data_IF_908545430790
#
_entry.id   IF_908545430790
#
_cell.length_a   1.000
_cell.length_b   1.000
_cell.length_c   1.000
_cell.angle_alpha   90.00
_cell.angle_beta   90.00
_cell.angle_gamma   90.00
#
_symmetry.space_group_name_H-M   'P 1'
#
loop_
_entity.id
_entity.type
_entity.pdbx_description
1 polymer ?
#
# COMPACT_ATOMS: atom_id res chain seq x y z
N UNK A 1 70.32 -9.53 -12.28
CA UNK A 1 69.68 -8.12 -12.55
C UNK A 1 68.55 -8.57 -13.58
N UNK A 2 68.70 -10.23 -14.36
CA UNK A 2 67.13 -10.71 -14.89
C UNK A 2 66.23 -11.02 -13.88
N UNK A 3 66.43 -11.36 -12.71
CA UNK A 3 65.51 -11.96 -12.01
C UNK A 3 64.74 -10.97 -11.23
N UNK A 4 64.88 -9.82 -11.01
CA UNK A 4 64.43 -8.29 -10.77
C UNK A 4 63.19 -7.75 -12.03
N UNK A 5 64.30 -8.22 -13.23
CA UNK A 5 62.81 -8.10 -14.52
C UNK A 5 62.09 -9.09 -14.53
N UNK A 6 62.15 -10.21 -13.86
CA UNK A 6 61.57 -11.22 -14.48
C UNK A 6 59.75 -10.99 -13.45
N UNK A 7 60.64 -10.51 -12.61
CA UNK A 7 59.78 -10.20 -11.30
C UNK A 7 58.76 -9.19 -11.10
N UNK A 8 59.60 -8.35 -11.92
CA UNK A 8 58.82 -7.17 -12.35
C UNK A 8 57.54 -7.16 -13.40
N UNK A 9 57.79 -8.18 -14.25
CA UNK A 9 57.07 -8.70 -15.79
C UNK A 9 56.05 -9.46 -15.24
N UNK A 10 56.69 -10.32 -14.30
CA UNK A 10 55.63 -10.95 -13.66
C UNK A 10 54.02 -10.54 -12.90
N UNK A 11 54.57 -9.35 -12.55
CA UNK A 11 53.52 -8.34 -11.18
C UNK A 11 52.95 -7.48 -12.43
N UNK A 12 53.93 -7.20 -13.49
CA UNK A 12 52.74 -6.43 -14.48
C UNK A 12 51.98 -7.00 -15.22
N UNK A 13 52.14 -8.21 -15.73
CA UNK A 13 51.06 -9.46 -16.09
C UNK A 13 50.23 -9.46 -15.22
N UNK A 14 50.25 -9.73 -13.80
CA UNK A 14 49.10 -9.90 -13.16
C UNK A 14 48.46 -8.45 -12.89
N UNK A 15 48.68 -7.51 -12.89
CA UNK A 15 48.06 -6.19 -12.61
C UNK A 15 47.58 -5.54 -13.93
N UNK A 16 47.87 -6.03 -15.26
CA UNK A 16 46.80 -5.70 -16.05
C UNK A 16 45.85 -6.72 -16.43
N UNK A 17 45.89 -8.24 -16.07
CA UNK A 17 45.05 -8.98 -15.80
C UNK A 17 43.45 -8.35 -14.93
N UNK A 18 44.18 -8.27 -13.56
CA UNK A 18 43.31 -7.89 -12.57
C UNK A 18 42.62 -6.62 -13.09
N UNK A 19 43.48 -5.55 -13.26
CA UNK A 19 42.30 -4.68 -14.43
C UNK A 19 41.67 -4.85 -15.04
N UNK A 20 41.87 -5.59 -16.61
CA UNK A 20 41.21 -6.00 -17.54
C UNK A 20 40.08 -6.96 -17.02
N UNK A 21 39.66 -7.66 -15.37
CA UNK A 21 38.55 -8.37 -14.84
C UNK A 21 37.99 -7.21 -14.31
N UNK A 22 38.82 -6.23 -13.50
CA UNK A 22 37.54 -5.43 -12.97
C UNK A 22 37.13 -4.12 -14.30
N UNK A 23 37.49 -3.90 -15.23
CA UNK A 23 36.88 -3.30 -15.95
C UNK A 23 35.64 -3.93 -16.74
N UNK A 24 35.98 -5.21 -16.94
CA UNK A 24 34.53 -6.40 -17.15
C UNK A 24 33.90 -6.07 -16.02
N UNK A 25 33.75 -6.31 -14.83
CA UNK A 25 33.08 -6.19 -13.72
C UNK A 25 32.24 -5.02 -13.73
N UNK A 26 32.90 -3.59 -13.77
CA UNK A 26 32.53 -2.41 -13.60
C UNK A 26 31.07 -1.85 -14.81
N UNK A 27 31.93 -2.82 -16.34
CA UNK A 27 30.59 -2.92 -17.23
C UNK A 27 29.32 -3.29 -17.16
N UNK A 28 29.97 -5.41 -16.32
CA UNK A 28 28.45 -5.85 -16.05
C UNK A 28 27.52 -5.28 -14.63
N UNK A 29 28.29 -4.51 -13.85
CA UNK A 29 28.00 -3.56 -12.88
C UNK A 29 26.80 -2.16 -13.47
N UNK A 30 27.33 -1.72 -14.07
CA UNK A 30 26.70 -0.87 -15.51
C UNK A 30 25.69 -1.30 -16.13
N UNK A 31 25.75 -2.21 -16.78
CA UNK A 31 24.65 -3.26 -17.67
C UNK A 31 23.85 -3.19 -16.37
N UNK A 32 23.65 -3.81 -15.45
CA UNK A 32 22.93 -3.98 -14.42
C UNK A 32 21.97 -2.61 -13.54
N UNK A 33 22.93 -1.68 -13.43
CA UNK A 33 22.57 -0.79 -13.44
C UNK A 33 21.12 -0.04 -14.20
N UNK A 34 21.93 -0.03 -15.43
CA UNK A 34 20.94 0.52 -16.15
C UNK A 34 19.34 -0.24 -16.53
N UNK A 35 20.17 -1.15 -16.31
CA UNK A 35 18.43 -2.53 -16.79
C UNK A 35 17.76 -2.29 -15.47
N UNK A 36 18.69 -1.94 -14.13
CA UNK A 36 17.24 -1.56 -12.74
C UNK A 36 16.62 -0.41 -13.23
N UNK A 37 17.37 0.65 -14.05
CA UNK A 37 16.84 2.00 -13.93
C UNK A 37 15.58 2.33 -15.33
N UNK A 38 15.73 1.16 -16.05
CA UNK A 38 15.07 1.18 -17.06
C UNK A 38 13.87 -0.12 -16.83
N UNK A 39 14.03 -0.90 -15.56
CA UNK A 39 12.93 -1.55 -14.76
C UNK A 39 11.43 -0.60 -14.50
N UNK A 40 10.56 -0.11 -15.26
CA UNK A 40 9.76 0.66 -14.38
C UNK A 40 9.93 0.24 -12.89
N UNK A 41 10.22 1.23 -12.44
CA UNK A 41 9.95 1.68 -10.68
C UNK A 41 8.51 0.83 -11.17
N UNK A 42 8.00 0.07 -10.50
CA UNK A 42 6.55 -0.53 -10.18
C UNK A 42 6.71 0.26 -8.46
N UNK A 43 5.70 1.01 -8.77
CA UNK A 43 4.95 2.19 -7.69
C UNK A 43 4.87 0.97 -7.07
N UNK A 44 5.57 0.85 -5.30
CA UNK A 44 4.86 0.08 -4.77
C UNK A 44 3.46 -0.14 -4.64
N UNK A 45 2.94 -0.98 -5.48
CA UNK A 45 0.84 -1.29 -5.42
C UNK A 45 0.81 -0.60 -4.05
N UNK A 46 0.18 0.96 -4.69
CA UNK A 46 -0.61 1.70 -3.38
C UNK A 46 -1.46 0.87 -2.09
N UNK A 47 -0.38 0.40 -1.55
CA UNK A 47 -0.61 -0.48 -0.32
C UNK A 47 -2.07 0.13 0.68
N UNK A 48 -2.13 1.26 0.12
CA UNK A 48 -2.79 2.20 1.48
C UNK A 48 -4.28 2.24 0.34
N UNK A 49 -4.18 2.21 -0.61
CA UNK A 49 -5.53 2.14 -1.63
C UNK A 49 -6.92 1.71 -1.15
N UNK A 50 -6.53 0.09 -1.13
CA UNK A 50 -7.56 -0.80 -0.21
C UNK A 50 -7.68 -0.42 1.32
N UNK A 51 -6.90 -0.05 1.68
CA UNK A 51 -7.01 -0.03 3.40
C UNK A 51 -7.50 1.13 3.35
N UNK A 52 -7.42 2.49 2.20
CA UNK A 52 -8.22 4.13 2.30
C UNK A 52 -9.38 3.48 2.33
N UNK A 53 -9.72 2.67 1.32
CA UNK A 53 -11.32 2.38 0.58
C UNK A 53 -12.15 1.57 1.97
N UNK A 54 -11.36 0.76 2.75
CA UNK A 54 -12.05 -0.64 3.55
C UNK A 54 -11.98 0.76 5.28
N UNK A 55 -11.21 2.13 5.01
CA UNK A 55 -11.55 2.85 6.55
C UNK A 55 -12.95 3.66 5.72
N UNK A 56 -12.81 4.33 4.39
CA UNK A 56 -14.07 4.85 4.30
C UNK A 56 -15.51 4.07 4.21
N UNK A 57 -15.32 2.86 3.92
CA UNK A 57 -16.64 2.11 3.79
C UNK A 57 -17.08 1.66 5.35
N UNK A 58 -16.25 1.51 6.09
CA UNK A 58 -16.42 1.58 7.70
C UNK A 58 -17.07 2.94 8.34
N UNK A 59 -16.32 3.91 7.69
CA UNK A 59 -16.64 5.07 8.41
C UNK A 59 -18.01 5.11 7.94
N UNK A 60 -18.39 5.12 6.35
CA UNK A 60 -20.09 5.26 6.21
C UNK A 60 -20.81 4.22 6.57
N UNK A 61 -20.35 3.31 7.07
CA UNK A 61 -21.16 2.36 7.65
C UNK A 61 -21.39 2.51 8.93
N UNK A 62 -20.42 3.19 9.78
CA UNK A 62 -20.62 3.63 11.21
C UNK A 62 -21.79 4.12 11.26
N UNK A 63 -21.68 5.44 9.99
CA UNK A 63 -22.16 6.64 10.14
C UNK A 63 -23.92 6.65 10.56
N UNK A 64 -24.13 5.56 9.09
CA UNK A 64 -25.29 5.07 8.69
C UNK A 64 -26.19 4.01 10.19
N UNK A 65 -25.20 3.70 11.01
CA UNK A 65 -25.55 2.84 11.72
C UNK A 65 -26.16 3.87 13.26
N UNK A 66 -24.88 4.66 13.27
CA UNK A 66 -25.39 5.49 14.23
C UNK A 66 -26.89 6.73 14.10
N UNK A 67 -27.10 6.91 12.48
CA UNK A 67 -28.17 7.43 12.24
C UNK A 67 -30.24 6.33 12.44
N UNK A 68 -29.74 4.99 12.57
CA UNK A 68 -30.28 4.17 12.38
C UNK A 68 -30.65 4.09 13.75
N UNK A 69 -29.77 4.20 14.47
CA UNK A 69 -29.82 4.44 16.20
C UNK A 69 -30.68 5.40 16.41
N UNK A 70 -29.96 6.30 15.96
CA UNK A 70 -30.97 7.68 16.59
C UNK A 70 -32.59 7.70 15.76
N UNK A 71 -33.00 7.25 14.89
CA UNK A 71 -34.32 7.31 14.57
C UNK A 71 -35.44 6.09 15.05
N UNK A 72 -34.47 4.89 15.77
CA UNK A 72 -35.26 4.16 16.37
C UNK A 72 -35.27 4.26 17.67
N UNK A 73 -34.21 5.06 18.60
CA UNK A 73 -34.52 6.02 20.02
C UNK A 73 -35.90 6.58 19.76
N UNK A 74 -35.94 7.67 18.86
CA UNK A 74 -36.70 8.45 18.46
C UNK A 74 -38.14 8.04 18.41
N UNK A 75 -38.29 7.11 17.67
CA UNK A 75 -39.92 6.45 17.17
C UNK A 75 -39.74 5.51 18.67
N UNK A 76 -39.21 5.24 19.62
CA UNK A 76 -39.46 4.13 21.05
C UNK A 76 -40.09 5.36 21.53
N UNK A 77 -39.34 6.99 22.04
CA UNK A 77 -39.63 7.27 22.32
C UNK A 77 -41.19 8.58 22.12
N UNK A 78 -41.39 8.36 20.74
CA UNK A 78 -42.64 8.73 20.03
C UNK A 78 -43.78 7.54 20.57
N UNK A 79 -43.06 6.35 20.94
CA UNK A 79 -44.39 5.12 21.51
C UNK A 79 -44.76 5.53 22.29
N UNK A 80 -43.32 5.56 23.62
CA UNK A 80 -43.46 6.19 24.94
C UNK A 80 -44.51 7.22 25.30
N UNK A 81 -44.13 8.12 24.69
CA UNK A 81 -45.01 9.24 24.74
C UNK A 81 -46.60 9.47 24.10
N UNK A 82 -46.91 8.27 23.64
CA UNK A 82 -48.00 7.76 22.88
C UNK A 82 -48.52 9.16 21.96
N UNK A 83 -47.55 9.74 21.31
CA UNK A 83 -47.91 9.87 19.76
C UNK A 83 -47.62 8.76 18.82
N UNK A 84 -47.45 7.67 18.55
CA UNK A 84 -46.84 6.64 17.81
C UNK A 84 -47.59 5.24 18.29
N UNK A 85 -48.03 4.20 17.90
CA UNK A 85 -48.16 3.16 18.19
C UNK A 85 -46.75 2.53 17.93
N UNK A 86 -46.61 1.09 18.82
CA UNK A 86 -45.63 0.36 18.65
C UNK A 86 -46.26 -0.55 18.11
N UNK A 87 -45.46 -0.41 16.51
CA UNK A 87 -46.16 -1.23 15.30
C UNK A 87 -45.11 -1.60 14.42
N UNK A 88 -44.92 -3.19 14.29
CA UNK A 88 -43.22 -3.40 13.21
C UNK A 88 -43.53 -2.86 12.19
N UNK A 89 -44.35 -2.39 11.57
CA UNK A 89 -44.08 -1.08 10.22
C UNK A 89 -43.80 0.00 10.62
N UNK A 90 -43.63 0.75 11.78
CA UNK A 90 -43.33 2.07 12.15
C UNK A 90 -41.88 1.61 12.03
N UNK A 91 -41.62 0.68 13.18
CA UNK A 91 -39.85 0.07 13.80
C UNK A 91 -39.03 0.02 12.41
N UNK A 92 -39.85 -0.72 11.35
CA UNK A 92 -39.02 -1.15 9.86
C UNK A 92 -38.53 0.20 9.44
N UNK A 93 -39.52 0.97 9.43
CA UNK A 93 -39.65 2.52 8.69
C UNK A 93 -38.37 3.43 9.84
N UNK A 94 -38.31 3.16 10.55
CA UNK A 94 -37.13 4.19 11.80
C UNK A 94 -35.96 3.58 11.21
N UNK A 95 -36.29 2.14 10.81
CA UNK A 95 -34.55 1.06 11.14
C UNK A 95 -34.11 1.59 9.37
N UNK A 96 -35.22 1.78 8.40
CA UNK A 96 -34.68 1.81 6.84
C UNK A 96 -34.43 3.49 6.48
N UNK A 97 -34.76 4.03 7.29
CA UNK A 97 -34.75 5.71 6.79
C UNK A 97 -35.58 6.13 5.74
N UNK A 98 -36.97 5.44 5.74
CA UNK A 98 -37.57 5.82 4.71
C UNK A 98 -38.45 6.90 4.79
N UNK A 99 -38.16 7.65 5.71
CA UNK A 99 -39.38 8.94 5.94
C UNK A 99 -38.49 10.17 5.81
N UNK A 100 -37.23 10.16 5.78
CA UNK A 100 -36.04 11.64 5.36
C UNK A 100 -35.80 11.60 4.28
#
# INVERSE_FOLDING_TARGET
MEERIEKVETRLNKLEKDREYMVQHIQELQIAIEKLRQSPVSNPPDFNQPVHAKIEYLTAANEQMFQQNQRLRQYIEDCINGEKTLEQKGYLRALSGEDS
#
